data_IF_539812022587
#
_entry.id   IF_539812022587
#
_cell.length_a   1.000
_cell.length_b   1.000
_cell.length_c   1.000
_cell.angle_alpha   90.00
_cell.angle_beta   90.00
_cell.angle_gamma   90.00
#
_symmetry.space_group_name_H-M   'P 1'
#
loop_
_entity.id
_entity.type
_entity.pdbx_description
1 polymer ?
#
# COMPACT_ATOMS: atom_id res chain seq x y z
N UNK A 1 -17.23 -11.81 -0.93
CA UNK A 1 -15.41 -12.11 -0.79
C UNK A 1 -14.69 -11.44 -1.46
N UNK A 2 -14.75 -12.23 -3.13
CA UNK A 2 -14.12 -11.87 -4.05
C UNK A 2 -13.84 -10.29 -4.39
N UNK A 3 -15.00 -10.14 -4.55
CA UNK A 3 -15.28 -8.97 -4.87
C UNK A 3 -14.69 -7.71 -4.37
N UNK A 4 -14.93 -7.79 -3.49
CA UNK A 4 -14.70 -7.19 -1.95
C UNK A 4 -13.62 -7.03 -1.87
N UNK A 5 -12.83 -7.79 -1.94
CA UNK A 5 -11.23 -8.37 -1.82
C UNK A 5 -10.69 -7.39 -2.77
N UNK A 6 -11.06 -7.46 -4.34
CA UNK A 6 -10.62 -6.83 -5.82
C UNK A 6 -11.19 -5.37 -5.35
N UNK A 7 -12.11 -5.03 -5.42
CA UNK A 7 -12.31 -3.85 -4.98
C UNK A 7 -11.21 -2.95 -4.26
N UNK A 8 -10.98 -3.61 -3.08
CA UNK A 8 -9.97 -2.84 -2.17
C UNK A 8 -9.17 -2.48 -2.44
N UNK A 9 -7.99 -3.95 -3.40
CA UNK A 9 -6.90 -4.32 -3.47
C UNK A 9 -6.46 -3.28 -4.93
N UNK A 10 -7.43 -3.65 -5.53
CA UNK A 10 -7.17 -2.78 -7.01
C UNK A 10 -7.11 -1.23 -7.09
N UNK A 11 -8.46 -0.66 -5.97
CA UNK A 11 -8.39 0.55 -5.67
C UNK A 11 -6.97 1.47 -5.77
N UNK A 12 -7.23 2.92 -5.71
CA UNK A 12 -5.70 3.34 -5.69
C UNK A 12 -5.71 4.05 -4.38
N UNK A 13 -4.63 4.17 -3.87
CA UNK A 13 -4.12 4.21 -2.90
C UNK A 13 -2.64 4.05 -2.31
N UNK A 14 -2.39 4.85 -1.38
CA UNK A 14 -0.95 4.89 -1.03
C UNK A 14 0.16 4.10 -1.21
N UNK A 15 0.01 2.37 -1.16
CA UNK A 15 0.64 1.60 -1.29
C UNK A 15 0.69 1.08 -2.92
N UNK A 16 -0.35 1.04 -3.71
CA UNK A 16 -0.36 1.00 -5.20
C UNK A 16 0.42 2.16 -6.06
N UNK A 17 0.12 3.37 -5.48
CA UNK A 17 1.39 4.90 -6.06
C UNK A 17 2.49 4.06 -6.05
N UNK A 18 3.19 3.64 -4.53
CA UNK A 18 3.85 3.68 -4.57
C UNK A 18 4.63 2.18 -5.16
N UNK A 19 3.93 1.36 -5.29
CA UNK A 19 4.32 0.57 -6.07
C UNK A 19 4.22 0.51 -7.87
N UNK A 20 3.65 1.35 -8.20
CA UNK A 20 3.14 2.04 -9.72
C UNK A 20 4.58 2.66 -9.16
N UNK A 21 5.02 3.50 -8.93
CA UNK A 21 6.14 4.52 -9.16
C UNK A 21 7.72 3.64 -9.10
N UNK A 22 7.77 2.85 -7.73
CA UNK A 22 8.66 2.16 -7.49
C UNK A 22 9.18 1.26 -9.33
N UNK A 23 7.96 0.65 -9.36
CA UNK A 23 7.77 -0.21 -10.71
C UNK A 23 8.62 0.18 -11.91
N UNK A 24 7.76 1.77 -12.14
CA UNK A 24 8.53 2.81 -13.01
C UNK A 24 9.79 3.15 -13.33
N UNK A 25 10.48 3.31 -11.80
CA UNK A 25 11.76 3.66 -11.80
C UNK A 25 12.92 2.18 -11.93
N UNK A 26 12.48 1.29 -11.00
CA UNK A 26 13.33 0.23 -10.73
C UNK A 26 12.90 -0.88 -11.54
N UNK A 27 12.04 -1.18 -12.08
CA UNK A 27 11.31 -2.27 -12.78
C UNK A 27 10.35 -3.07 -11.72
N UNK A 28 9.80 -4.40 -11.82
CA UNK A 28 8.92 -5.23 -11.51
C UNK A 28 9.58 -5.86 -10.41
N UNK A 29 10.87 -6.51 -11.21
CA UNK A 29 11.89 -7.41 -10.41
C UNK A 29 12.15 -7.30 -9.05
N UNK A 30 12.62 -5.35 -9.14
CA UNK A 30 13.18 -4.83 -7.96
C UNK A 30 12.23 -4.86 -7.06
N UNK A 31 10.77 -4.51 -7.09
CA UNK A 31 9.71 -3.72 -6.39
C UNK A 31 8.89 -5.36 -6.01
N UNK A 32 9.42 -6.30 -6.28
CA UNK A 32 8.78 -7.60 -6.03
C UNK A 32 8.82 -7.85 -4.36
N UNK A 33 10.05 -7.52 -3.74
CA UNK A 33 10.24 -7.51 -2.19
C UNK A 33 9.56 -6.79 -1.51
N UNK A 34 8.94 -5.58 -2.35
CA UNK A 34 7.80 -4.69 -1.31
C UNK A 34 6.69 -4.67 -1.52
N UNK A 35 6.17 -5.22 -3.01
CA UNK A 35 4.89 -5.87 -3.38
C UNK A 35 4.75 -7.43 -2.20
N UNK A 36 5.93 -8.00 -1.92
CA UNK A 36 5.50 -9.35 -1.11
C UNK A 36 5.28 -8.91 0.24
N UNK A 37 6.05 -7.88 0.46
CA UNK A 37 6.12 -7.35 2.40
C UNK A 37 4.82 -6.33 2.41
N UNK A 38 4.12 -5.25 1.34
CA UNK A 38 2.86 -5.27 1.80
C UNK A 38 1.44 -6.27 1.44
N UNK A 39 1.85 -6.99 0.66
CA UNK A 39 0.52 -8.60 0.70
C UNK A 39 0.54 -9.28 2.15
N UNK A 40 1.97 -9.55 2.55
CA UNK A 40 2.00 -10.49 4.13
C UNK A 40 2.04 -9.40 5.16
N UNK A 41 2.53 -8.18 5.00
CA UNK A 41 1.98 -7.30 6.13
C UNK A 41 0.34 -7.17 6.27
N UNK A 42 -0.45 -6.82 4.89
CA UNK A 42 -1.74 -6.43 5.07
C UNK A 42 -2.65 -7.95 5.46
N UNK A 43 -2.10 -9.54 5.10
CA UNK A 43 -2.57 -10.01 5.15
C UNK A 43 -2.89 -10.88 6.81
N UNK A 44 -1.46 -10.68 7.36
CA UNK A 44 -0.97 -10.41 9.04
C UNK A 44 -2.36 -9.73 9.40
N UNK A 45 -2.36 -8.26 9.35
CA UNK A 45 -3.09 -7.35 9.54
C UNK A 45 -4.88 -7.76 9.51
N UNK A 46 -5.24 -8.24 8.62
CA UNK A 46 -6.29 -8.94 8.40
C UNK A 46 -6.63 -9.98 8.99
N UNK A 47 -5.67 -10.90 9.42
CA UNK A 47 -5.81 -11.84 10.41
C UNK A 47 -6.03 -11.66 11.61
N UNK A 48 -5.22 -10.47 12.41
CA UNK A 48 -4.97 -10.16 13.85
C UNK A 48 -6.60 -9.71 13.36
N UNK A 49 -7.14 -8.95 12.86
CA UNK A 49 -8.20 -7.84 12.93
C UNK A 49 -9.57 -9.14 13.60
N UNK A 50 -9.35 -10.03 11.87
CA UNK A 50 -10.43 -11.25 12.24
C UNK A 50 -10.14 -12.22 13.66
N UNK A 51 -9.37 -12.56 14.17
CA UNK A 51 -9.17 -13.48 15.03
C UNK A 51 -8.97 -12.25 16.42
N UNK A 52 -8.85 -11.24 16.66
CA UNK A 52 -9.26 -10.50 17.94
C UNK A 52 -9.11 -8.73 18.24
N UNK A 53 -8.06 -8.52 17.12
CA UNK A 53 -7.29 -7.11 17.07
C UNK A 53 -8.35 -6.20 17.41
N UNK A 54 -9.36 -6.65 16.62
CA UNK A 54 -10.76 -5.56 16.58
C UNK A 54 -10.89 -4.63 17.98
N UNK A 55 -11.13 -5.82 19.01
CA UNK A 55 -11.39 -5.58 20.07
C UNK A 55 -10.70 -4.90 20.83
N UNK A 56 -9.03 -4.90 20.46
CA UNK A 56 -8.02 -4.07 21.28
C UNK A 56 -8.40 -2.78 20.77
N UNK A 57 -8.44 -2.36 19.59
CA UNK A 57 -9.20 -1.21 19.19
C UNK A 57 -9.90 -0.30 20.05
N UNK A 58 -11.20 -1.42 19.63
CA UNK A 58 -12.48 -0.51 20.32
C UNK A 58 -11.99 -0.05 22.30
N UNK A 59 -11.06 -0.83 22.65
CA UNK A 59 -11.14 -0.73 23.98
C UNK A 59 -9.55 0.57 24.08
N UNK A 60 -8.52 0.62 23.27
CA UNK A 60 -7.59 1.80 23.16
C UNK A 60 -7.93 2.29 21.84
N UNK A 61 -8.65 3.47 21.60
CA UNK A 61 -8.97 4.23 20.76
C UNK A 61 -7.43 4.66 20.16
N UNK A 62 -6.43 5.47 21.35
CA UNK A 62 -5.35 5.67 21.19
C UNK A 62 -4.49 4.96 19.75
N UNK A 63 -4.82 3.82 19.70
CA UNK A 63 -3.63 2.84 19.13
C UNK A 63 -4.43 3.66 17.50
N UNK A 64 -5.56 3.64 16.90
CA UNK A 64 -5.52 4.00 15.71
C UNK A 64 -4.86 5.77 15.57
N UNK A 65 -4.85 6.53 16.63
CA UNK A 65 -4.13 7.69 16.72
C UNK A 65 -2.77 7.50 15.92
N UNK A 66 -1.96 6.77 16.79
CA UNK A 66 -0.90 6.26 16.40
C UNK A 66 -0.62 5.80 15.41
N UNK A 67 -0.57 4.74 14.85
CA UNK A 67 -1.11 4.38 13.28
C UNK A 67 -1.00 5.47 12.49
N UNK A 68 -2.08 6.36 12.60
CA UNK A 68 -2.52 7.39 11.98
C UNK A 68 -1.25 8.78 11.77
N UNK A 69 -0.99 8.79 12.60
CA UNK A 69 -0.03 9.67 12.82
C UNK A 69 1.64 9.09 12.38
N UNK A 70 1.72 7.70 12.68
CA UNK A 70 3.02 6.68 11.64
C UNK A 70 3.00 6.81 10.78
N UNK A 71 1.60 6.10 10.01
CA UNK A 71 1.31 6.70 8.46
C UNK A 71 1.21 7.61 7.89
N UNK A 72 0.81 8.62 8.79
CA UNK A 72 1.43 10.08 7.61
C UNK A 72 2.58 9.94 7.55
N UNK A 73 3.44 10.13 8.60
CA UNK A 73 4.97 10.35 8.88
C UNK A 73 5.80 9.51 7.38
N UNK A 74 5.17 8.25 7.53
CA UNK A 74 5.74 6.99 6.58
C UNK A 74 5.51 7.97 5.07
N UNK A 75 3.34 8.27 5.09
CA UNK A 75 3.72 8.65 3.24
C UNK A 75 4.28 10.03 2.89
N UNK A 76 4.60 10.98 4.31
CA UNK A 76 4.71 12.04 3.61
C UNK A 76 6.58 11.96 3.54
N UNK A 77 6.99 10.92 3.98
CA UNK A 77 8.92 10.72 3.86
C UNK A 77 8.81 10.14 2.38
N UNK A 78 8.09 8.61 2.01
CA UNK A 78 7.68 7.72 0.79
C UNK A 78 7.32 9.42 -0.43
N UNK A 79 6.34 9.89 0.03
CA UNK A 79 6.12 11.21 -1.57
C UNK A 79 7.27 11.97 -1.70
N UNK A 80 7.63 12.28 -0.58
CA UNK A 80 9.21 13.33 -0.72
C UNK A 80 10.68 12.19 -1.27
N UNK A 81 10.11 11.50 -1.25
CA UNK A 81 11.56 10.49 -1.66
C UNK A 81 11.08 10.41 -3.71
N UNK A 82 9.41 9.86 -3.72
CA UNK A 82 9.18 10.34 -4.99
C UNK A 82 9.97 11.36 -5.72
N UNK A 83 9.44 12.51 -5.56
CA UNK A 83 8.67 13.70 -5.46
C UNK A 83 10.47 14.17 -6.11
N UNK A 84 11.42 13.67 -5.48
CA UNK A 84 12.88 14.09 -5.68
C UNK A 84 13.77 12.93 -6.33
N UNK A 85 12.81 11.87 -7.30
CA UNK A 85 13.84 11.28 -7.67
C UNK A 85 13.52 11.74 -9.21
N UNK A 86 15.11 11.48 -9.41
CA UNK A 86 15.33 12.17 -10.55
C UNK A 86 14.90 10.94 -11.79
N UNK A 87 14.10 11.82 -12.75
CA UNK A 87 13.12 10.71 -13.58
C UNK A 87 13.97 9.77 -15.23
N UNK A 88 15.11 9.05 -14.60
CA UNK A 88 15.74 7.86 -15.44
C UNK A 88 14.72 7.11 -14.84
N UNK A 89 14.12 6.74 -16.18
CA UNK A 89 13.49 5.26 -15.87
C UNK A 89 14.42 4.77 -16.59
N UNK A 90 14.26 3.06 -16.00
CA UNK A 90 15.32 2.06 -16.21
C UNK A 90 16.48 2.33 -16.89
N UNK A 91 17.44 2.52 -16.20
CA UNK A 91 18.98 2.95 -16.93
C UNK A 91 19.36 1.79 -16.37
N UNK A 92 20.40 1.19 -17.63
CA UNK A 92 21.01 -0.34 -17.58
C UNK A 92 22.61 0.14 -16.29
N UNK A 93 22.48 1.18 -15.96
CA UNK A 93 23.45 1.72 -14.58
C UNK A 93 22.89 1.14 -13.03
N UNK A 94 23.96 0.59 -12.49
CA UNK A 94 23.73 0.01 -11.50
C UNK A 94 22.65 1.33 -10.74
N UNK A 95 21.77 0.57 -10.00
CA UNK A 95 20.98 1.29 -9.52
C UNK A 95 21.42 1.32 -7.72
N UNK A 96 21.43 2.46 -7.34
CA UNK A 96 21.78 3.11 -5.65
C UNK A 96 20.69 1.94 -5.09
N UNK A 97 20.56 1.04 -4.56
CA UNK A 97 19.99 -0.37 -4.15
C UNK A 97 19.30 0.20 -2.43
N UNK A 98 20.23 1.19 -2.13
CA UNK A 98 19.46 2.15 -0.99
C UNK A 98 18.24 3.15 -1.31
N UNK A 99 17.81 3.19 -2.48
CA UNK A 99 16.69 3.81 -2.79
C UNK A 99 15.65 2.80 -3.11
N UNK A 100 15.73 1.65 -3.31
CA UNK A 100 14.89 0.60 -3.85
C UNK A 100 13.87 -0.03 -2.75
N UNK A 101 12.29 0.27 -2.51
CA UNK A 101 11.67 0.15 -1.56
C UNK A 101 11.73 -1.78 -1.20
N UNK A 102 12.18 -2.07 -0.02
CA UNK A 102 12.00 -2.67 0.92
C UNK A 102 10.76 -3.79 1.50
N UNK A 103 11.02 -5.29 1.30
CA UNK A 103 10.18 -5.80 1.95
C UNK A 103 9.21 -5.04 3.49
N UNK A 104 10.15 -4.89 4.13
CA UNK A 104 9.42 -4.42 5.60
C UNK A 104 9.15 -3.14 5.43
N UNK A 105 9.67 -2.44 4.45
CA UNK A 105 8.96 -0.66 3.88
C UNK A 105 7.24 -1.05 3.40
N UNK A 106 7.14 -2.21 2.73
CA UNK A 106 6.29 -2.53 2.33
C UNK A 106 5.10 -3.13 3.25
N UNK A 107 5.69 -4.15 4.38
CA UNK A 107 4.46 -4.66 5.50
C UNK A 107 4.53 -3.39 6.27
N UNK A 108 4.97 -2.34 7.03
CA UNK A 108 5.01 -1.69 7.37
C UNK A 108 4.11 -0.27 6.86
N UNK A 109 3.77 -0.09 5.75
CA UNK A 109 3.07 0.68 4.73
C UNK A 109 1.76 0.61 4.88
N UNK A 110 1.00 -1.20 5.15
CA UNK A 110 0.15 -1.37 4.97
C UNK A 110 -0.50 -1.42 6.66
N UNK A 111 0.00 -1.50 7.75
CA UNK A 111 -0.09 -1.24 9.04
C UNK A 111 -0.08 0.08 9.54
N UNK A 112 0.23 1.09 8.55
CA UNK A 112 0.15 2.77 8.54
C UNK A 112 -0.98 2.71 7.64
N UNK A 113 -1.49 2.13 6.84
CA UNK A 113 -2.58 2.45 5.99
C UNK A 113 -3.94 2.68 6.54
N UNK A 114 -4.55 3.41 7.05
CA UNK A 114 -5.92 3.60 6.99
C UNK A 114 -6.95 2.93 6.49
N UNK A 115 -6.73 2.87 5.24
CA UNK A 115 -7.12 2.43 3.85
C UNK A 115 -7.02 0.86 4.41
N UNK A 116 -6.19 0.37 4.50
CA UNK A 116 -5.70 -0.73 4.75
C UNK A 116 -6.71 -1.61 6.13
N UNK A 117 -7.03 -0.73 6.75
CA UNK A 117 -7.64 -0.87 8.87
C UNK A 117 -9.28 -0.91 8.23
N UNK A 118 -9.21 -0.10 7.22
CA UNK A 118 -11.38 0.11 6.89
C UNK A 118 -11.11 -0.69 6.50
N UNK A 119 -10.61 -1.45 4.96
CA UNK A 119 -10.87 -2.75 4.65
C UNK A 119 -10.63 -3.92 5.54
N UNK A 120 -9.84 -4.13 6.33
CA UNK A 120 -9.69 -5.56 7.57
C UNK A 120 -10.96 -5.32 8.25
N UNK A 121 -11.29 -4.09 8.48
CA UNK A 121 -12.57 -3.95 9.99
C UNK A 121 -14.06 -3.91 9.08
N UNK A 122 -13.99 -3.71 8.19
CA UNK A 122 -15.19 -4.13 6.99
C UNK A 122 -15.52 -5.19 6.68
N UNK A 123 -14.62 -5.86 5.89
CA UNK A 123 -14.41 -7.29 5.54
C UNK A 123 -14.82 -8.22 6.56
N UNK A 124 -13.81 -7.98 8.12
CA UNK A 124 -14.25 -8.73 8.90
C UNK A 124 -15.94 -8.72 9.22
N UNK A 125 -15.93 -7.14 9.81
CA UNK A 125 -17.66 -7.23 9.85
C UNK A 125 -18.37 -8.14 8.93
N UNK A 126 -18.12 -7.73 7.56
CA UNK A 126 -19.10 -8.59 6.71
C UNK A 126 -19.41 -10.04 6.58
N UNK A 127 -18.33 -10.28 6.92
CA UNK A 127 -18.23 -11.90 6.54
C UNK A 127 -17.84 -12.72 8.27
N UNK A 128 -17.93 -12.05 8.91
CA UNK A 128 -18.16 -12.50 10.42
C UNK A 128 -19.60 -13.17 10.80
N UNK A 129 -19.97 -14.16 10.29
CA UNK A 129 -21.15 -14.25 10.12
C UNK A 129 -21.27 -15.68 10.87
N UNK A 130 -22.19 -15.59 12.76
CA UNK A 130 -21.69 -16.48 13.30
C UNK A 130 -20.21 -17.22 13.94
N UNK A 131 -19.88 -18.35 14.83
CA UNK A 131 -19.00 -18.65 15.49
C UNK A 131 -17.76 -19.40 14.08
N UNK A 132 -18.22 -19.57 12.96
CA UNK A 132 -17.15 -20.26 11.96
C UNK A 132 -15.96 -19.47 11.47
N UNK A 133 -14.83 -19.65 12.06
CA UNK A 133 -13.62 -19.44 12.08
C UNK A 133 -13.35 -19.42 10.66
N UNK A 134 -13.64 -20.87 10.29
CA UNK A 134 -13.42 -21.49 8.83
C UNK A 134 -13.91 -20.12 7.55
N UNK A 135 -14.72 -19.46 8.01
CA UNK A 135 -14.99 -18.54 7.06
C UNK A 135 -14.17 -17.64 6.88
N UNK A 136 -13.84 -16.90 7.97
CA UNK A 136 -12.56 -16.04 8.16
C UNK A 136 -11.47 -16.59 7.60
N UNK A 137 -11.06 -17.69 8.13
CA UNK A 137 -9.67 -18.26 7.27
C UNK A 137 -9.78 -18.31 5.70
N UNK A 138 -11.19 -18.65 4.84
CA UNK A 138 -11.14 -18.82 3.47
C UNK A 138 -10.98 -17.45 3.07
N UNK A 139 -11.84 -16.28 3.97
CA UNK A 139 -11.36 -14.63 3.80
C UNK A 139 -10.39 -13.98 3.48
N UNK A 140 -9.45 -14.98 4.49
CA UNK A 140 -7.97 -14.54 4.72
C UNK A 140 -6.96 -15.04 3.82
N UNK A 141 -7.40 -16.19 3.08
CA UNK A 141 -7.02 -16.68 2.19
C UNK A 141 -7.42 -16.25 0.88
N UNK A 142 -8.23 -15.68 0.10
CA UNK A 142 -8.71 -15.59 -0.79
C UNK A 142 -8.61 -13.63 -0.88
N UNK A 143 -7.98 -13.22 -0.09
CA UNK A 143 -7.79 -11.66 -0.03
C UNK A 143 -6.54 -11.63 0.06
N UNK A 144 -5.62 -12.35 0.43
CA UNK A 144 -4.25 -13.03 0.56
C UNK A 144 -3.89 -12.89 -1.08
N UNK A 145 -4.51 -13.91 -2.14
CA UNK A 145 -4.14 -14.33 -3.50
C UNK A 145 -4.69 -13.10 -4.22
N UNK A 146 -6.08 -12.44 -3.99
CA UNK A 146 -6.44 -11.41 -5.07
C UNK A 146 -5.01 -10.02 -4.63
N UNK A 147 -5.05 -9.50 -3.36
CA UNK A 147 -4.15 -8.50 -3.29
C UNK A 147 -2.88 -9.01 -3.73
N UNK A 148 -2.66 -9.55 -3.65
CA UNK A 148 -0.75 -10.44 -4.23
C UNK A 148 -1.13 -9.68 -5.58
N UNK A 149 -2.11 -10.81 -6.80
CA UNK A 149 -2.80 -10.35 -8.17
C UNK A 149 -2.68 -9.00 -8.20
N UNK A 150 -3.44 -8.26 -7.09
CA UNK A 150 -3.61 -6.59 -7.95
C UNK A 150 -2.23 -5.95 -7.51
N UNK A 151 -1.73 -5.99 -6.80
CA UNK A 151 -0.28 -5.22 -6.37
C UNK A 151 1.01 -5.58 -7.55
N UNK A 152 0.86 -6.94 -8.11
CA UNK A 152 1.73 -7.56 -9.09
C UNK A 152 1.10 -6.49 -9.91
N UNK A 153 -0.16 -6.46 -10.44
CA UNK A 153 -1.00 -5.55 -11.84
C UNK A 153 -0.72 -4.42 -11.86
N UNK A 154 -0.31 -3.83 -10.36
CA UNK A 154 0.06 -2.13 -10.24
C UNK A 154 1.74 -2.72 -10.64
N UNK A 155 2.29 -3.29 -9.98
CA UNK A 155 3.59 -3.14 -10.65
C UNK A 155 4.16 -3.37 -12.20
N UNK A 156 3.68 -4.39 -12.64
CA UNK A 156 3.62 -4.54 -14.21
C UNK A 156 2.87 -3.13 -14.76
N UNK A 157 2.07 -2.22 -14.17
CA UNK A 157 1.75 -1.03 -14.86
C UNK A 157 2.14 -0.15 -15.08
N UNK A 158 3.22 -0.13 -13.82
CA UNK A 158 4.87 1.08 -13.40
C UNK A 158 5.55 1.15 -14.67
N UNK A 159 5.76 -0.50 -14.47
CA UNK A 159 6.77 -1.14 -15.28
C UNK A 159 6.77 -0.73 -17.11
N UNK A 160 5.55 -1.31 -17.80
CA UNK A 160 4.77 -0.56 -19.00
C UNK A 160 4.79 0.92 -19.41
N UNK A 161 4.31 1.40 -18.08
CA UNK A 161 4.29 2.59 -17.85
C UNK A 161 5.66 3.57 -18.51
N UNK A 162 6.73 2.97 -17.62
CA UNK A 162 8.24 3.46 -17.94
C UNK A 162 8.44 3.74 -19.27
N UNK A 163 8.32 2.50 -19.95
CA UNK A 163 8.42 2.31 -21.69
C UNK A 163 8.05 3.45 -22.15
N UNK A 164 6.92 4.00 -22.22
CA UNK A 164 6.13 4.99 -22.41
C UNK A 164 6.38 6.32 -22.08
N UNK A 165 7.27 6.61 -20.80
CA UNK A 165 7.20 7.64 -20.42
C UNK A 165 9.10 8.34 -20.71
N UNK A 166 9.44 7.25 -21.47
CA UNK A 166 11.02 7.18 -21.74
C UNK A 166 11.56 7.90 -22.59
N UNK A 167 10.97 9.13 -22.51
CA UNK A 167 11.17 10.42 -23.86
C UNK A 167 10.67 11.75 -23.08
N UNK A 168 11.77 12.38 -22.61
CA UNK A 168 11.94 14.01 -22.02
C UNK A 168 12.21 13.83 -20.68
N UNK A 169 11.53 14.80 -19.91
CA UNK A 169 10.98 15.13 -19.21
C UNK A 169 9.83 14.52 -18.12
N UNK A 170 9.27 13.73 -18.89
CA UNK A 170 7.53 13.18 -19.06
C UNK A 170 7.81 12.28 -17.70
N UNK A 171 9.44 11.47 -16.96
CA UNK A 171 9.48 10.39 -16.17
C UNK A 171 9.17 11.44 -14.93
N UNK A 172 10.08 12.04 -14.97
CA UNK A 172 10.13 13.55 -13.81
C UNK A 172 8.92 14.37 -13.49
N UNK A 173 7.91 14.38 -14.31
CA UNK A 173 6.69 15.37 -14.66
C UNK A 173 6.11 13.61 -13.73
N UNK A 174 5.55 13.19 -14.08
CA UNK A 174 5.11 11.58 -13.78
C UNK A 174 5.75 11.35 -11.81
N UNK A 175 6.52 11.49 -11.54
CA UNK A 175 7.18 11.34 -10.68
C UNK A 175 6.42 12.40 -9.15
N UNK A 176 7.12 13.54 -9.92
CA UNK A 176 6.38 15.13 -8.82
C UNK A 176 4.77 14.98 -8.59
N UNK A 177 4.06 14.62 -9.84
CA UNK A 177 2.69 14.35 -9.92
C UNK A 177 2.44 13.20 -8.54
N UNK A 178 2.90 11.82 -8.86
CA UNK A 178 2.63 10.77 -7.59
C UNK A 178 3.56 10.97 -6.21
N UNK A 179 4.44 12.10 -6.53
CA UNK A 179 5.00 12.47 -5.10
C UNK A 179 4.17 13.70 -4.23
N UNK A 180 3.23 14.26 -5.31
CA UNK A 180 2.41 15.08 -4.60
C UNK A 180 1.36 14.81 -4.29
N UNK A 181 0.68 13.53 -4.98
CA UNK A 181 -0.25 13.06 -4.68
C UNK A 181 -0.21 12.25 -3.29
N UNK A 182 0.69 11.49 -3.10
CA UNK A 182 1.12 11.30 -2.01
C UNK A 182 0.99 11.72 -0.86
N UNK A 183 1.16 13.09 -0.84
CA UNK A 183 1.66 14.14 0.19
C UNK A 183 0.13 14.62 0.62
N UNK A 184 -0.27 14.83 -0.38
CA UNK A 184 -2.05 15.36 -0.25
C UNK A 184 -2.70 14.07 0.31
N UNK A 185 -2.51 13.24 -0.08
CA UNK A 185 -3.27 11.71 0.53
C UNK A 185 -2.87 11.97 1.74
N UNK A 186 -1.86 11.38 1.99
CA UNK A 186 -0.99 11.99 3.38
C UNK A 186 -1.88 13.29 4.40
N UNK A 187 -1.73 14.23 3.99
CA UNK A 187 -2.32 15.60 4.94
C UNK A 187 -3.42 15.29 4.83
N UNK A 188 -4.85 14.81 3.91
CA UNK A 188 -5.99 14.55 3.49
C UNK A 188 -6.36 13.42 4.87
N UNK A 189 -5.65 12.39 5.13
CA UNK A 189 -5.26 11.41 6.16
C UNK A 189 -5.48 12.13 7.58
N UNK A 190 -3.97 13.17 7.98
CA UNK A 190 -3.94 13.20 8.90
C UNK A 190 -5.10 14.79 9.32
N UNK A 191 -6.29 15.62 7.96
CA UNK A 191 -6.89 16.56 8.61
C UNK A 191 -8.25 15.44 9.08
N UNK A 192 -8.35 14.36 8.47
CA UNK A 192 -9.56 13.78 8.65
C UNK A 192 -9.96 13.16 9.75
N UNK A 193 -8.60 13.20 10.46
CA UNK A 193 -8.22 12.28 11.40
C UNK A 193 -8.51 13.89 12.84
N UNK A 194 -8.24 14.99 12.76
CA UNK A 194 -8.02 15.76 13.54
C UNK A 194 -8.93 16.54 13.68
N UNK A 195 -10.23 16.75 12.52
CA UNK A 195 -11.38 17.61 12.41
C UNK A 195 -12.74 16.84 12.21
N UNK A 196 -12.54 15.34 12.36
CA UNK A 196 -13.51 14.65 12.27
C UNK A 196 -13.59 13.13 13.32
#
# INVERSE_FOLDING_TARGET
>A
MFIFSLSMSISPGPVNLTILTSSMNYGVKATFAFISGATIGFTLLLASVCFGLYQMIVIYPVLLDVITILGTVLLLWIGLNILRAKGTVISSQPHDEAKIPTFIQGALMQWLNPKAWIAAVAGTGLFSTGHIHAVLLVFVAIYFVVCYLSLLLWGIAGEKLASFLNTGNRARLFNIVMGVLLILISLEMCWRYFYH
#
